data_IF_323238413274
#
_entry.id   IF_323238413274
#
_cell.length_a   1.000
_cell.length_b   1.000
_cell.length_c   1.000
_cell.angle_alpha   90.00
_cell.angle_beta   90.00
_cell.angle_gamma   90.00
#
_symmetry.space_group_name_H-M   'P 1'
#
loop_
_entity.id
_entity.type
_entity.pdbx_description
1 polymer ?
#
# COMPACT_ATOMS: atom_id res chain seq x y z
N UNK A 1 9.11 18.62 29.05
CA UNK A 1 8.75 18.79 27.60
C UNK A 1 9.66 17.41 27.33
N UNK A 2 9.27 16.30 26.88
CA UNK A 2 10.08 15.23 27.18
C UNK A 2 10.54 15.20 25.35
N UNK A 3 12.32 15.10 25.36
CA UNK A 3 12.85 15.17 23.84
C UNK A 3 12.26 14.10 23.52
N UNK A 4 11.49 14.46 22.23
CA UNK A 4 11.00 13.21 21.52
C UNK A 4 11.52 13.41 20.24
N UNK A 5 13.06 12.32 20.34
CA UNK A 5 13.64 11.55 19.55
C UNK A 5 13.00 11.27 18.42
N UNK A 6 13.33 11.48 17.10
CA UNK A 6 12.42 10.94 15.66
C UNK A 6 13.07 9.84 16.08
N UNK A 7 12.38 9.25 15.53
CA UNK A 7 12.45 7.51 15.94
C UNK A 7 13.40 6.79 14.66
N UNK A 8 14.16 5.85 14.87
CA UNK A 8 15.10 5.64 13.97
C UNK A 8 14.09 5.06 12.96
N UNK A 9 14.87 5.21 11.24
CA UNK A 9 14.35 4.65 9.91
C UNK A 9 14.40 3.00 10.59
N UNK A 10 13.27 2.61 9.95
CA UNK A 10 13.24 1.13 10.06
C UNK A 10 14.35 0.08 10.20
N UNK A 11 15.62 0.44 9.09
CA UNK A 11 16.58 0.05 8.18
C UNK A 11 17.36 0.14 9.75
N UNK A 12 17.49 1.50 9.89
CA UNK A 12 18.41 1.22 11.13
C UNK A 12 18.39 0.61 12.51
N UNK A 13 17.11 0.52 13.07
CA UNK A 13 16.43 -0.13 14.03
C UNK A 13 16.20 -1.40 13.87
N UNK A 14 16.32 -2.15 12.35
CA UNK A 14 16.71 -3.84 12.42
C UNK A 14 17.83 -3.91 12.37
N UNK A 15 19.04 -3.16 11.86
CA UNK A 15 20.05 -3.46 12.10
C UNK A 15 20.59 -3.63 13.46
N UNK A 16 20.28 -2.13 14.65
CA UNK A 16 20.93 -1.93 15.67
C UNK A 16 20.06 -2.88 16.60
N UNK A 17 18.65 -3.69 16.12
CA UNK A 17 18.12 -4.99 16.94
C UNK A 17 18.75 -6.19 16.98
N UNK A 18 18.93 -6.13 15.19
CA UNK A 18 19.90 -7.89 15.04
C UNK A 18 21.33 -7.33 16.05
N UNK A 19 21.90 -6.72 15.65
CA UNK A 19 23.20 -6.08 16.48
C UNK A 19 23.14 -6.75 18.18
N UNK A 20 22.19 -5.85 18.72
CA UNK A 20 22.28 -6.30 20.06
C UNK A 20 21.66 -7.50 20.55
N UNK A 21 21.27 -8.86 19.61
CA UNK A 21 20.45 -10.20 20.12
C UNK A 21 21.00 -10.77 19.73
N UNK A 22 22.61 -10.36 18.78
CA UNK A 22 23.56 -11.55 17.75
C UNK A 22 24.05 -12.26 19.04
N UNK A 23 24.80 -11.76 20.50
CA UNK A 23 25.44 -12.77 20.99
C UNK A 23 24.47 -13.59 21.49
N UNK A 24 23.47 -13.09 22.15
CA UNK A 24 22.34 -14.55 23.04
C UNK A 24 21.93 -15.42 21.78
N UNK A 25 21.67 -14.45 20.40
CA UNK A 25 21.81 -16.07 19.19
C UNK A 25 22.65 -17.00 18.74
N UNK A 26 23.83 -16.20 19.25
CA UNK A 26 25.14 -16.91 18.71
C UNK A 26 24.67 -18.51 19.75
N UNK A 27 24.82 -18.03 21.23
CA UNK A 27 24.37 -19.22 22.16
C UNK A 27 23.59 -20.26 22.09
N UNK A 28 22.38 -19.36 21.75
CA UNK A 28 21.54 -20.47 21.33
C UNK A 28 21.79 -21.67 20.00
N UNK A 29 21.98 -20.98 18.93
CA UNK A 29 22.47 -21.74 18.16
C UNK A 29 23.77 -22.81 18.30
N UNK A 30 24.27 -22.80 19.27
CA UNK A 30 25.18 -24.16 19.73
C UNK A 30 24.13 -25.28 19.93
N UNK A 31 22.87 -25.42 20.77
CA UNK A 31 21.89 -26.11 21.20
C UNK A 31 21.16 -26.71 20.50
N UNK A 32 20.80 -25.39 18.98
CA UNK A 32 19.46 -25.88 17.88
C UNK A 32 20.33 -25.84 17.05
N UNK A 33 20.23 -26.81 15.61
CA UNK A 33 20.37 -27.17 14.20
C UNK A 33 19.87 -25.69 13.56
N UNK A 34 18.15 -25.86 13.81
CA UNK A 34 17.52 -25.42 12.86
C UNK A 34 17.23 -23.78 13.40
N UNK A 35 17.66 -23.16 14.68
CA UNK A 35 17.73 -21.82 15.10
C UNK A 35 19.63 -21.14 14.07
N UNK A 36 20.19 -22.22 14.55
CA UNK A 36 21.42 -21.85 13.65
C UNK A 36 21.47 -21.19 12.23
N UNK A 37 20.66 -22.34 11.78
CA UNK A 37 20.06 -22.18 10.05
C UNK A 37 19.18 -20.12 9.48
N UNK A 38 18.56 -20.04 10.71
CA UNK A 38 17.77 -18.99 10.92
C UNK A 38 18.31 -17.82 11.06
N UNK A 39 19.65 -17.88 11.99
CA UNK A 39 20.43 -17.03 12.20
C UNK A 39 21.32 -16.65 11.38
N UNK A 40 21.97 -17.55 10.79
CA UNK A 40 22.65 -17.14 9.41
C UNK A 40 22.11 -16.99 8.28
N UNK A 41 20.71 -17.09 8.06
CA UNK A 41 20.20 -16.01 7.19
C UNK A 41 19.20 -15.03 7.68
N UNK A 42 19.38 -14.42 8.48
CA UNK A 42 19.02 -13.20 9.07
C UNK A 42 20.33 -12.56 8.93
N UNK A 43 21.87 -13.18 9.41
CA UNK A 43 22.80 -12.47 9.31
C UNK A 43 23.48 -11.93 7.79
N UNK A 44 22.94 -13.02 6.96
CA UNK A 44 22.70 -12.75 5.61
C UNK A 44 22.34 -11.63 4.79
N UNK A 45 21.17 -11.55 5.38
CA UNK A 45 19.91 -10.21 4.74
C UNK A 45 20.44 -9.16 5.62
N UNK A 46 21.16 -9.33 6.75
CA UNK A 46 21.70 -7.40 7.75
C UNK A 46 22.60 -7.45 6.87
N UNK A 47 23.47 -8.19 5.97
CA UNK A 47 24.88 -7.64 5.41
C UNK A 47 24.48 -7.43 3.96
N UNK A 48 23.41 -8.24 3.22
CA UNK A 48 22.41 -7.35 2.25
C UNK A 48 22.27 -6.05 2.41
N UNK A 49 21.09 -5.48 3.33
CA UNK A 49 20.94 -4.29 3.76
C UNK A 49 22.19 -3.19 3.63
N UNK A 50 23.11 -3.92 4.52
CA UNK A 50 24.78 -3.05 5.20
C UNK A 50 25.02 -2.61 3.80
N UNK A 51 25.73 -3.44 2.89
CA UNK A 51 25.89 -3.26 1.20
C UNK A 51 24.80 -2.44 0.63
N UNK A 52 23.90 -2.48 0.51
CA UNK A 52 22.58 -1.72 -0.04
C UNK A 52 22.88 -0.47 0.10
N UNK A 53 23.19 0.35 1.34
CA UNK A 53 23.35 1.68 1.98
C UNK A 53 24.88 2.03 1.43
N UNK A 54 25.83 1.71 1.87
CA UNK A 54 27.33 1.73 1.41
C UNK A 54 26.86 2.10 0.22
N UNK A 55 26.78 1.52 -0.41
CA UNK A 55 26.81 1.28 -2.16
C UNK A 55 26.09 2.84 -2.42
N UNK A 56 24.88 3.07 -1.94
CA UNK A 56 24.04 4.04 -1.56
C UNK A 56 25.12 5.78 -1.85
N UNK A 57 25.49 5.09 -0.14
CA UNK A 57 26.52 6.41 -0.58
C UNK A 57 28.04 6.71 -0.83
N UNK A 58 27.98 5.27 -1.60
CA UNK A 58 29.50 5.40 -2.62
C UNK A 58 28.92 5.70 -3.96
N UNK A 59 27.71 5.60 -4.56
CA UNK A 59 26.93 6.62 -5.41
C UNK A 59 27.17 7.95 -5.53
N UNK A 60 26.32 8.09 -4.34
CA UNK A 60 26.16 9.76 -3.97
C UNK A 60 27.91 10.42 -3.40
N UNK A 61 28.79 9.91 -3.36
CA UNK A 61 30.04 10.93 -3.69
C UNK A 61 30.43 10.64 -5.04
N UNK A 62 29.88 9.88 -6.19
CA UNK A 62 30.76 9.67 -7.02
C UNK A 62 29.99 10.19 -8.15
N UNK A 63 28.27 10.04 -8.30
CA UNK A 63 27.62 10.26 -9.62
C UNK A 63 27.19 11.70 -9.10
N UNK A 64 26.77 12.22 -8.19
CA UNK A 64 25.88 13.15 -7.16
C UNK A 64 26.33 14.44 -7.83
N UNK A 65 28.09 14.88 -7.91
CA UNK A 65 28.76 15.74 -8.19
C UNK A 65 28.29 16.00 -9.92
N UNK A 66 28.21 15.02 -10.77
CA UNK A 66 27.57 14.90 -12.29
C UNK A 66 26.39 15.19 -12.54
N UNK A 67 25.29 15.17 -11.07
CA UNK A 67 23.92 15.59 -11.42
C UNK A 67 23.10 13.98 -11.50
N UNK A 68 23.33 13.36 -11.18
CA UNK A 68 22.50 11.98 -10.69
C UNK A 68 22.20 11.72 -9.36
N UNK A 69 20.93 11.66 -9.07
CA UNK A 69 20.43 12.01 -7.77
C UNK A 69 19.14 10.67 -6.66
N UNK A 70 19.93 10.30 -5.92
CA UNK A 70 19.30 9.28 -5.24
C UNK A 70 18.02 9.41 -5.16
N UNK A 71 17.05 8.26 -4.93
CA UNK A 71 15.55 7.95 -5.09
C UNK A 71 15.23 6.54 -4.66
N UNK A 72 13.97 6.44 -3.58
CA UNK A 72 13.62 5.42 -2.98
C UNK A 72 13.16 4.35 -3.88
N UNK A 73 12.98 4.67 -5.17
CA UNK A 73 12.63 3.67 -5.91
C UNK A 73 13.66 2.85 -7.16
N UNK A 74 14.88 3.95 -6.80
CA UNK A 74 16.16 3.60 -7.31
C UNK A 74 16.68 2.10 -7.28
N UNK A 75 16.84 1.38 -8.72
CA UNK A 75 17.25 -0.11 -8.28
C UNK A 75 18.88 0.07 -7.79
N UNK A 76 19.02 -1.15 -6.62
CA UNK A 76 19.81 -1.35 -5.95
C UNK A 76 20.97 -1.88 -6.74
N UNK A 77 20.33 -2.94 -7.70
CA UNK A 77 20.95 -3.98 -8.98
C UNK A 77 21.84 -2.43 -10.03
N UNK A 78 21.01 -1.58 -10.22
CA UNK A 78 22.39 -0.67 -10.79
C UNK A 78 22.98 0.10 -10.74
N UNK A 79 22.49 0.42 -9.43
CA UNK A 79 23.14 0.89 -8.25
C UNK A 79 24.75 0.61 -7.95
N UNK A 80 24.62 -0.73 -7.34
CA UNK A 80 25.64 -1.80 -7.81
C UNK A 80 26.59 -2.11 -8.85
N UNK A 81 26.03 -2.25 -9.91
CA UNK A 81 26.53 -2.16 -11.45
C UNK A 81 27.62 -1.35 -11.88
N UNK A 82 26.91 0.07 -11.80
CA UNK A 82 27.74 1.13 -12.00
C UNK A 82 28.52 1.67 -11.04
N UNK A 83 28.59 0.85 -9.92
CA UNK A 83 29.81 1.42 -9.00
C UNK A 83 30.54 0.23 -9.24
N UNK A 84 30.83 -1.04 -9.91
CA UNK A 84 31.85 -2.11 -10.49
C UNK A 84 32.07 -1.85 -12.01
N UNK A 85 31.65 -0.33 -12.66
CA UNK A 85 32.00 -0.06 -14.33
C UNK A 85 33.63 1.47 -13.87
N UNK A 86 33.73 1.94 -14.95
CA UNK A 86 34.38 3.40 -15.17
C UNK A 86 33.45 4.48 -15.07
N UNK A 87 33.81 5.41 -14.56
CA UNK A 87 32.78 6.63 -14.70
C UNK A 87 32.07 6.79 -16.26
N UNK A 88 32.63 6.96 -17.07
CA UNK A 88 31.41 6.72 -18.39
C UNK A 88 30.83 5.72 -18.70
N UNK A 89 31.39 5.03 -18.51
CA UNK A 89 30.04 3.65 -18.57
C UNK A 89 29.31 3.73 -17.87
N UNK A 90 29.35 4.39 -16.61
CA UNK A 90 28.48 4.08 -15.31
C UNK A 90 27.51 5.04 -15.89
N UNK A 91 27.95 6.54 -16.33
CA UNK A 91 27.01 7.47 -16.98
C UNK A 91 26.41 7.43 -17.98
N UNK A 92 26.77 6.08 -19.19
CA UNK A 92 25.69 5.55 -20.22
C UNK A 92 24.93 4.57 -19.71
N UNK A 93 25.13 4.14 -18.19
CA UNK A 93 24.24 2.69 -17.96
C UNK A 93 23.17 3.69 -17.46
N UNK A 94 23.69 4.29 -16.53
CA UNK A 94 22.58 5.38 -15.79
C UNK A 94 21.42 6.25 -16.95
N UNK A 95 22.39 6.71 -17.80
CA UNK A 95 21.34 7.14 -18.78
C UNK A 95 20.57 6.02 -19.46
N UNK A 96 20.96 5.06 -19.98
CA UNK A 96 20.55 4.06 -20.49
C UNK A 96 19.13 3.47 -19.88
N UNK A 97 19.18 3.26 -18.15
CA UNK A 97 18.28 2.98 -17.21
C UNK A 97 17.06 3.99 -17.28
N UNK A 98 17.39 5.23 -17.36
CA UNK A 98 16.52 6.38 -17.20
C UNK A 98 15.76 6.58 -18.47
N UNK A 99 16.35 5.91 -19.54
CA UNK A 99 15.75 6.43 -20.26
C UNK A 99 15.01 5.45 -20.98
N UNK A 100 14.94 4.22 -20.68
CA UNK A 100 14.17 2.70 -20.91
C UNK A 100 12.83 2.75 -20.86
N UNK A 101 12.22 2.41 -21.99
CA UNK A 101 10.53 2.58 -21.93
C UNK A 101 9.88 2.05 -20.84
N UNK A 102 10.80 0.55 -20.32
CA UNK A 102 9.57 -0.18 -19.39
C UNK A 102 9.97 0.56 -18.00
N UNK A 103 11.32 1.15 -17.73
CA UNK A 103 11.53 2.06 -16.60
C UNK A 103 10.84 3.12 -16.48
N UNK A 104 10.48 3.84 -17.81
CA UNK A 104 9.56 5.15 -17.90
C UNK A 104 8.26 4.77 -17.66
N UNK A 105 7.67 3.55 -18.66
CA UNK A 105 6.38 3.38 -17.22
C UNK A 105 6.07 2.66 -16.38
N UNK A 106 6.96 2.47 -16.22
CA UNK A 106 6.78 1.31 -14.66
C UNK A 106 6.78 2.78 -13.33
N UNK A 107 7.60 3.55 -13.79
CA UNK A 107 7.53 4.72 -12.42
C UNK A 107 6.78 6.03 -13.43
N UNK A 108 6.21 5.70 -14.63
CA UNK A 108 5.29 6.90 -14.88
C UNK A 108 3.86 6.36 -14.15
N UNK A 109 3.87 5.33 -14.00
CA UNK A 109 2.56 4.95 -13.53
C UNK A 109 1.86 6.25 -12.06
N UNK A 110 2.91 6.51 -11.76
CA UNK A 110 2.29 7.52 -10.54
C UNK A 110 1.64 8.79 -11.34
N UNK A 111 2.13 9.09 -12.11
CA UNK A 111 0.97 9.97 -12.89
C UNK A 111 -0.72 9.72 -12.95
N UNK A 112 -0.54 8.44 -13.10
CA UNK A 112 -2.42 8.30 -12.97
C UNK A 112 -2.34 8.05 -11.56
N UNK A 113 -2.30 8.96 -10.58
CA UNK A 113 -2.50 9.17 -8.89
C UNK A 113 -2.90 10.29 -9.27
N UNK A 114 -4.25 10.98 -8.41
CA UNK A 114 -4.91 11.82 -8.16
C UNK A 114 -3.77 13.02 -8.29
N UNK A 115 -2.92 12.64 -7.50
CA UNK A 115 -2.42 14.10 -7.06
C UNK A 115 -0.96 14.25 -7.94
N UNK A 116 -0.56 13.21 -9.41
CA UNK A 116 -0.01 13.61 -10.02
C UNK A 116 -0.54 14.31 -12.00
N UNK A 117 -1.57 13.40 -11.80
CA UNK A 117 -2.72 13.17 -12.90
C UNK A 117 -2.57 14.66 -13.49
N UNK A 118 -2.60 16.21 -12.77
CA UNK A 118 -2.25 16.99 -13.77
C UNK A 118 -1.48 17.13 -14.55
N UNK A 119 -0.06 16.50 -14.20
CA UNK A 119 0.92 16.10 -15.38
C UNK A 119 0.87 15.21 -16.33
N UNK A 120 0.35 14.27 -15.85
CA UNK A 120 -0.06 13.15 -16.96
C UNK A 120 -0.05 12.89 -18.53
N UNK A 121 -0.73 14.50 -19.11
CA UNK A 121 -0.66 14.74 -20.47
C UNK A 121 1.23 14.76 -20.97
N UNK A 122 1.53 15.80 -20.06
CA UNK A 122 2.72 16.09 -20.18
C UNK A 122 4.27 15.23 -20.44
N UNK A 123 3.86 14.26 -19.45
CA UNK A 123 4.45 13.29 -18.89
C UNK A 123 4.45 12.50 -19.90
N UNK A 124 3.34 12.12 -20.69
CA UNK A 124 3.21 11.24 -22.00
C UNK A 124 4.14 11.94 -22.92
N UNK A 125 4.00 13.36 -23.02
CA UNK A 125 4.65 13.32 -24.49
C UNK A 125 6.10 13.95 -24.00
N UNK A 126 6.43 14.15 -23.01
CA UNK A 126 7.81 13.84 -22.66
C UNK A 126 8.57 12.46 -23.00
N UNK A 127 7.46 11.26 -22.76
CA UNK A 127 7.92 10.07 -22.98
C UNK A 127 8.45 9.90 -24.49
N UNK A 128 7.41 10.58 -25.07
CA UNK A 128 6.96 10.17 -26.64
C UNK A 128 8.25 10.74 -27.56
N UNK A 129 7.97 12.17 -26.78
CA UNK A 129 9.48 12.84 -27.36
C UNK A 129 11.30 12.02 -26.93
N UNK A 130 11.40 11.57 -25.90
CA UNK A 130 12.56 11.12 -25.49
C UNK A 130 12.73 9.94 -26.33
N UNK A 131 11.25 9.00 -26.72
CA UNK A 131 12.00 7.63 -27.43
C UNK A 131 11.73 8.24 -29.21
N UNK A 132 11.29 9.30 -29.31
CA UNK A 132 11.98 9.94 -30.64
C UNK A 132 13.24 10.64 -30.55
N UNK A 133 14.21 10.52 -29.53
CA UNK A 133 15.77 11.26 -29.63
C UNK A 133 14.94 12.60 -29.32
N UNK A 134 13.98 13.38 -29.96
CA UNK A 134 13.85 14.59 -29.17
C UNK A 134 14.11 15.26 -27.97
N UNK A 135 14.79 15.10 -27.47
CA UNK A 135 15.41 15.68 -26.43
C UNK A 135 15.35 17.25 -25.95
N UNK A 136 15.50 17.95 -27.24
CA UNK A 136 15.30 19.45 -27.07
C UNK A 136 13.55 19.57 -26.92
N UNK A 137 12.98 18.58 -27.25
CA UNK A 137 11.79 18.92 -26.66
C UNK A 137 11.72 18.12 -25.53
N UNK A 138 11.62 17.23 -25.37
CA UNK A 138 11.63 16.44 -23.76
C UNK A 138 11.96 16.81 -22.76
N UNK A 139 13.33 17.40 -22.84
CA UNK A 139 14.03 17.61 -21.36
C UNK A 139 12.92 19.13 -20.61
N UNK A 140 12.68 20.03 -21.40
CA UNK A 140 11.76 21.49 -21.08
C UNK A 140 10.49 20.88 -20.89
N UNK A 141 9.51 19.71 -21.19
CA UNK A 141 8.26 19.15 -20.56
C UNK A 141 8.91 18.84 -19.38
N UNK A 142 9.96 17.99 -18.60
CA UNK A 142 9.85 17.41 -17.60
C UNK A 142 10.26 18.26 -17.02
N UNK A 143 11.25 19.07 -16.92
CA UNK A 143 11.46 20.78 -15.98
C UNK A 143 10.64 21.16 -15.89
N UNK A 144 9.17 21.45 -16.59
CA UNK A 144 8.12 21.96 -16.23
C UNK A 144 6.82 21.31 -15.47
N UNK A 145 6.95 19.88 -15.46
CA UNK A 145 6.70 19.19 -14.74
C UNK A 145 6.92 19.62 -13.21
N UNK A 146 8.41 19.01 -12.79
CA UNK A 146 9.53 19.18 -11.76
C UNK A 146 9.20 20.35 -11.35
N UNK A 147 8.84 21.96 -11.96
CA UNK A 147 8.56 22.79 -10.98
C UNK A 147 7.26 23.09 -10.93
N UNK A 148 5.72 22.60 -11.91
CA UNK A 148 4.76 21.92 -10.77
C UNK A 148 4.77 21.58 -9.61
N UNK A 149 5.36 20.53 -9.53
CA UNK A 149 5.31 19.41 -8.67
C UNK A 149 5.79 20.18 -7.53
N UNK A 150 6.67 20.76 -7.42
CA UNK A 150 7.14 21.31 -6.20
C UNK A 150 6.40 23.01 -6.33
N UNK A 151 5.98 23.71 -7.43
CA UNK A 151 5.28 24.72 -6.75
C UNK A 151 3.97 24.68 -6.18
N UNK A 152 3.08 23.69 -6.22
CA UNK A 152 1.73 23.56 -5.84
C UNK A 152 1.97 22.51 -4.75
N UNK A 153 3.16 22.29 -4.42
CA UNK A 153 3.33 20.83 -2.71
C UNK A 153 3.77 21.74 -2.36
N UNK A 154 4.33 23.08 -2.06
CA UNK A 154 5.35 23.92 -1.05
C UNK A 154 4.50 25.18 -1.22
N UNK A 155 4.57 25.81 -2.20
CA UNK A 155 4.04 27.06 -2.37
C UNK A 155 5.48 28.00 -2.81
N UNK A 156 6.50 27.17 -3.24
CA UNK A 156 8.02 27.36 -3.35
C UNK A 156 8.44 26.56 -4.54
N UNK A 157 9.39 27.62 -5.57
CA UNK A 157 9.78 27.08 -6.96
C UNK A 157 11.23 26.19 -6.10
N UNK A 158 11.35 24.96 -6.86
CA UNK A 158 12.28 23.51 -6.51
C UNK A 158 13.68 24.53 -6.20
N UNK A 159 14.14 25.00 -7.38
CA UNK A 159 15.37 26.07 -6.96
C UNK A 159 15.34 27.04 -6.12
N UNK A 160 14.69 27.17 -5.28
CA UNK A 160 14.49 28.04 -4.34
C UNK A 160 14.07 27.50 -2.86
N UNK A 161 14.35 26.21 -2.56
CA UNK A 161 13.78 25.49 -1.33
C UNK A 161 12.74 24.92 -1.39
N UNK A 162 12.33 24.48 -2.34
CA UNK A 162 10.96 24.01 -2.55
C UNK A 162 11.00 22.57 -2.23
N UNK A 163 12.41 21.77 -1.63
CA UNK A 163 12.24 20.20 -1.36
C UNK A 163 13.83 20.19 -0.48
N UNK A 164 13.73 21.18 0.50
CA UNK A 164 15.10 21.37 1.38
C UNK A 164 15.03 20.57 3.08
N UNK A 165 13.47 20.47 3.10
CA UNK A 165 13.18 19.86 4.43
C UNK A 165 13.20 18.13 4.43
N UNK A 166 14.18 17.72 5.23
CA UNK A 166 14.37 16.37 4.79
C UNK A 166 13.14 15.66 5.24
N UNK A 167 12.82 14.15 4.56
CA UNK A 167 11.51 13.67 4.92
C UNK A 167 11.91 12.30 5.78
N UNK A 168 11.24 11.95 7.04
CA UNK A 168 11.30 10.52 7.27
C UNK A 168 11.79 9.34 6.32
N UNK A 169 12.75 8.57 6.86
CA UNK A 169 12.75 7.10 6.00
C UNK A 169 12.56 7.45 4.08
N UNK A 170 13.43 8.53 3.79
CA UNK A 170 13.73 8.26 2.45
C UNK A 170 14.86 8.92 1.91
N UNK A 171 15.05 7.76 0.81
CA UNK A 171 16.58 7.95 -0.08
C UNK A 171 16.63 9.76 -0.17
N UNK A 172 15.75 10.43 -0.90
CA UNK A 172 15.78 11.65 -1.35
C UNK A 172 16.28 12.64 -0.30
N UNK A 173 16.35 12.59 0.71
CA UNK A 173 16.44 13.16 2.07
C UNK A 173 18.23 12.44 2.17
N UNK A 174 18.65 11.95 1.77
CA UNK A 174 19.96 11.79 1.87
C UNK A 174 21.28 12.64 1.25
N UNK A 175 22.67 11.99 1.39
CA UNK A 175 23.57 12.07 0.38
C UNK A 175 23.05 11.80 -0.82
N UNK A 176 23.68 12.90 -2.18
CA UNK A 176 22.88 12.59 -3.19
C UNK A 176 21.45 12.71 -3.76
N UNK A 177 20.64 12.98 -2.46
CA UNK A 177 19.80 13.50 -2.54
C UNK A 177 18.79 14.36 -3.47
N UNK A 178 17.16 14.83 -3.03
CA UNK A 178 17.17 15.53 -4.08
C UNK A 178 17.46 17.15 -3.95
N UNK A 179 17.53 17.35 -2.50
CA UNK A 179 18.10 18.66 -2.04
C UNK A 179 19.25 18.87 -3.08
N UNK A 180 19.81 18.15 -3.35
CA UNK A 180 21.49 18.27 -3.72
C UNK A 180 21.58 18.50 -4.90
N UNK A 181 21.44 17.69 -5.61
CA UNK A 181 20.62 17.67 -7.24
C UNK A 181 19.58 19.00 -7.14
N UNK A 182 18.59 19.34 -7.02
CA UNK A 182 18.00 20.59 -7.16
C UNK A 182 19.43 21.33 -6.94
N UNK A 183 20.23 21.79 -5.90
CA UNK A 183 21.16 22.71 -5.47
C UNK A 183 22.22 22.84 -7.06
N UNK A 184 22.45 21.52 -7.43
CA UNK A 184 23.92 21.56 -8.71
C UNK A 184 22.80 22.12 -9.84
N UNK A 185 21.87 21.75 -10.47
CA UNK A 185 20.67 22.03 -11.16
C UNK A 185 20.17 23.05 -11.49
N UNK A 186 20.36 23.52 -10.51
CA UNK A 186 19.73 25.36 -10.00
C UNK A 186 20.37 25.98 -10.25
N UNK A 187 21.75 25.87 -10.52
CA UNK A 187 22.52 26.72 -10.43
C UNK A 187 22.89 28.03 -11.46
N UNK A 188 23.18 29.01 -11.58
CA UNK A 188 22.34 30.49 -12.38
C UNK A 188 23.62 30.49 -13.11
N UNK A 189 23.26 30.67 -14.33
CA UNK A 189 24.16 30.53 -15.99
C UNK A 189 23.65 32.04 -16.57
N UNK A 190 24.50 32.91 -16.40
CA UNK A 190 24.51 34.34 -16.48
C UNK A 190 24.82 34.68 -18.29
N UNK A 191 26.00 33.99 -19.21
CA UNK A 191 26.43 33.85 -20.19
C UNK A 191 25.48 32.80 -21.24
N UNK A 192 25.68 33.78 -22.65
CA UNK A 192 25.13 32.62 -23.87
C UNK A 192 26.46 31.41 -23.66
N UNK A 193 26.51 30.24 -23.48
CA UNK A 193 27.48 29.20 -23.73
C UNK A 193 26.76 28.07 -24.68
N UNK A 194 27.32 27.70 -26.19
CA UNK A 194 26.95 27.17 -26.71
C UNK A 194 27.71 25.73 -26.75
N UNK A 195 28.63 25.22 -26.05
CA UNK A 195 29.33 24.61 -25.64
C UNK A 195 28.15 23.11 -25.55
N UNK A 196 28.45 22.05 -25.40
CA UNK A 196 27.06 20.78 -25.14
C UNK A 196 27.65 20.60 -23.19
N UNK A 197 26.40 20.53 -22.70
CA UNK A 197 26.19 20.53 -21.32
C UNK A 197 25.86 19.01 -21.01
N UNK A 198 26.41 18.50 -20.33
CA UNK A 198 25.95 17.00 -19.65
C UNK A 198 24.51 17.27 -18.29
N UNK A 199 24.37 18.42 -17.96
CA UNK A 199 23.65 18.64 -17.12
C UNK A 199 22.58 19.63 -16.85
N UNK A 200 21.53 19.46 -16.67
CA UNK A 200 20.71 20.16 -16.86
C UNK A 200 20.17 21.28 -16.54
N UNK A 201 21.14 22.56 -16.35
CA UNK A 201 20.86 23.11 -16.06
C UNK A 201 19.84 24.39 -16.06
N UNK A 202 18.96 24.68 -15.47
CA UNK A 202 17.31 24.80 -15.46
C UNK A 202 17.44 26.17 -15.91
N UNK A 203 17.94 26.68 -15.29
CA UNK A 203 18.23 28.16 -15.48
C UNK A 203 18.44 28.52 -17.32
N UNK A 204 19.63 27.61 -17.51
CA UNK A 204 20.17 27.40 -18.75
C UNK A 204 19.65 27.46 -20.08
N UNK A 205 18.60 26.33 -19.69
CA UNK A 205 17.73 25.42 -20.16
C UNK A 205 16.61 26.66 -20.82
N UNK A 206 15.98 26.98 -19.68
CA UNK A 206 14.58 28.02 -19.82
C UNK A 206 14.87 29.31 -20.56
N UNK A 207 15.96 29.83 -20.25
CA UNK A 207 16.38 31.24 -20.13
C UNK A 207 17.25 31.06 -21.83
N UNK A 208 17.12 29.74 -22.67
CA UNK A 208 18.45 29.93 -23.79
C UNK A 208 19.28 30.24 -23.41
N UNK A 209 20.15 30.52 -22.51
CA UNK A 209 21.32 30.64 -22.04
C UNK A 209 22.24 29.28 -22.30
N UNK A 210 22.02 28.07 -22.29
CA UNK A 210 22.57 27.02 -22.40
C UNK A 210 22.11 26.33 -23.98
N UNK A 211 21.94 26.79 -25.24
CA UNK A 211 21.09 26.02 -26.41
C UNK A 211 20.98 24.20 -26.39
N UNK A 212 22.50 24.23 -26.46
CA UNK A 212 23.22 22.64 -26.76
C UNK A 212 22.87 21.93 -26.00
N UNK A 213 21.80 21.57 -25.23
CA UNK A 213 20.90 20.52 -24.18
C UNK A 213 20.43 19.36 -24.51
N UNK A 214 20.43 19.30 -25.90
CA UNK A 214 19.81 18.18 -26.44
C UNK A 214 20.19 16.59 -26.44
N UNK A 215 20.66 16.55 -25.49
CA UNK A 215 21.16 14.81 -25.87
C UNK A 215 20.85 13.81 -24.60
N UNK A 216 20.74 12.74 -24.93
CA UNK A 216 20.32 11.64 -24.13
C UNK A 216 21.17 11.38 -22.45
N UNK A 217 22.15 12.00 -21.93
CA UNK A 217 22.47 12.08 -20.72
C UNK A 217 21.77 13.19 -20.03
N UNK A 218 21.79 14.51 -20.71
CA UNK A 218 20.56 15.47 -19.97
C UNK A 218 19.35 15.37 -20.18
N UNK A 219 18.72 14.37 -20.82
CA UNK A 219 17.49 13.89 -20.47
C UNK A 219 17.05 12.71 -19.69
N UNK A 220 18.21 11.73 -19.53
CA UNK A 220 18.58 11.07 -18.41
C UNK A 220 18.78 10.96 -16.95
N UNK A 221 19.19 12.43 -17.07
CA UNK A 221 19.42 12.99 -15.60
C UNK A 221 18.11 14.20 -15.24
N UNK A 222 17.29 14.76 -16.38
CA UNK A 222 16.41 15.09 -16.27
C UNK A 222 14.85 14.01 -15.53
N UNK A 223 14.84 12.77 -16.06
CA UNK A 223 13.97 11.87 -15.76
C UNK A 223 14.38 11.43 -14.07
N UNK A 224 15.66 11.17 -13.95
CA UNK A 224 16.29 10.91 -12.83
C UNK A 224 15.85 11.97 -11.74
N UNK A 225 15.99 13.16 -11.91
CA UNK A 225 15.58 14.32 -11.00
C UNK A 225 13.98 14.51 -10.55
N UNK A 226 12.96 13.97 -11.89
CA UNK A 226 11.84 13.63 -11.73
C UNK A 226 11.33 12.97 -11.21
N UNK A 227 12.36 11.48 -10.66
CA UNK A 227 11.93 10.36 -9.76
C UNK A 227 12.18 10.36 -8.48
N UNK A 228 13.06 11.28 -8.27
CA UNK A 228 13.40 11.62 -6.98
C UNK A 228 12.30 13.04 -6.48
N UNK A 229 11.90 13.50 -7.56
CA UNK A 229 11.01 14.57 -7.06
C UNK A 229 9.43 14.20 -6.71
N UNK A 230 9.17 13.34 -7.31
CA UNK A 230 8.30 12.08 -7.35
C UNK A 230 8.40 11.64 -5.52
N UNK A 231 9.21 10.65 -5.92
CA UNK A 231 9.39 10.07 -4.12
C UNK A 231 9.90 10.76 -2.92
N UNK A 232 9.99 12.13 -3.67
CA UNK A 232 10.57 13.06 -2.25
C UNK A 232 9.04 13.22 -1.72
N UNK A 233 7.84 13.82 -2.75
CA UNK A 233 6.84 14.05 -2.68
C UNK A 233 5.46 13.33 -1.97
N UNK A 234 6.11 11.93 -2.68
CA UNK A 234 5.48 10.80 -1.95
C UNK A 234 5.33 10.64 -0.60
N UNK A 235 6.80 10.49 -0.20
CA UNK A 235 6.94 10.45 0.60
C UNK A 235 6.51 11.05 2.17
N UNK A 236 7.17 12.53 1.59
CA UNK A 236 6.12 13.59 2.57
C UNK A 236 4.73 13.41 2.79
N UNK A 237 4.09 13.04 2.18
CA UNK A 237 2.88 12.89 2.02
C UNK A 237 2.02 11.90 3.36
N UNK A 238 2.82 11.35 3.16
CA UNK A 238 2.76 9.33 4.31
C UNK A 238 3.36 10.04 5.48
N UNK A 239 4.66 10.81 5.99
CA UNK A 239 5.23 10.76 6.56
C UNK A 239 5.09 10.78 8.44
N UNK A 240 3.84 11.48 8.33
CA UNK A 240 3.28 11.33 9.85
C UNK A 240 2.36 10.25 10.26
N UNK A 241 2.63 9.53 9.49
CA UNK A 241 1.74 7.94 9.18
C UNK A 241 3.08 7.05 9.50
N UNK A 242 3.51 7.45 9.16
CA UNK A 242 5.03 6.52 8.87
C UNK A 242 5.94 7.04 10.19
N UNK A 243 5.89 7.92 10.92
CA UNK A 243 6.47 8.53 11.94
C UNK A 243 5.96 7.98 13.11
N UNK A 244 4.60 7.67 13.03
CA UNK A 244 3.76 7.27 14.14
C UNK A 244 3.91 6.10 14.53
N UNK A 245 3.62 5.25 12.92
CA UNK A 245 4.08 3.99 13.24
C UNK A 245 5.73 3.83 13.43
N UNK A 246 7.04 4.16 12.84
CA UNK A 246 7.57 3.93 13.70
C UNK A 246 7.99 3.91 15.24
N UNK A 247 7.32 4.84 15.49
CA UNK A 247 7.44 5.63 16.82
C UNK A 247 6.87 4.33 17.98
N UNK A 248 5.48 3.94 17.52
CA UNK A 248 5.08 2.54 17.75
C UNK A 248 5.89 1.14 18.48
N UNK A 249 6.43 1.09 17.07
CA UNK A 249 6.70 -0.21 16.69
C UNK A 249 8.18 -0.31 17.49
N UNK A 250 8.76 0.92 17.66
CA UNK A 250 10.20 0.84 18.18
C UNK A 250 10.25 1.04 19.83
N UNK A 251 8.82 1.27 20.62
CA UNK A 251 8.58 1.21 21.96
C UNK A 251 8.79 -0.33 22.32
N UNK A 252 9.71 0.29 23.82
CA UNK A 252 10.74 -1.36 24.48
C UNK A 252 9.24 -2.24 24.61
N UNK A 253 9.83 -3.44 24.45
CA UNK A 253 8.62 -4.70 24.77
C UNK A 253 8.22 -4.94 25.53
N UNK A 254 6.81 -4.81 25.67
CA UNK A 254 6.06 -5.10 27.05
C UNK A 254 6.42 -6.37 27.27
N UNK A 255 7.05 -7.66 28.20
CA UNK A 255 7.06 -8.78 28.47
C UNK A 255 6.23 -9.12 28.82
N UNK A 256 4.84 -8.79 29.42
CA UNK A 256 3.76 -9.43 29.41
C UNK A 256 2.90 -9.13 28.28
N UNK A 257 3.10 -8.45 27.48
CA UNK A 257 2.71 -7.83 26.15
C UNK A 257 3.05 -9.05 25.15
N UNK A 258 4.47 -9.69 25.01
CA UNK A 258 5.26 -10.36 24.45
C UNK A 258 4.20 -11.82 24.86
N UNK A 259 4.41 -12.12 26.33
CA UNK A 259 4.02 -13.32 26.42
C UNK A 259 2.64 -13.93 26.16
N UNK A 260 2.02 -12.85 26.50
CA UNK A 260 0.43 -12.57 25.71
C UNK A 260 0.11 -13.09 24.08
N UNK A 261 1.45 -12.51 23.47
CA UNK A 261 1.00 -12.88 22.20
C UNK A 261 1.48 -14.23 21.68
N UNK A 262 2.94 -14.51 22.04
CA UNK A 262 3.15 -15.47 21.98
C UNK A 262 2.25 -16.67 22.53
N UNK A 263 1.56 -16.94 24.27
CA UNK A 263 0.63 -17.96 24.26
C UNK A 263 -0.99 -17.33 23.00
N UNK A 264 -1.04 -16.30 22.93
CA UNK A 264 -2.56 -16.40 21.58
C UNK A 264 -1.58 -16.84 20.44
N UNK A 265 -0.66 -16.92 20.29
CA UNK A 265 -0.13 -17.56 18.49
C UNK A 265 -0.09 -18.85 18.69
N UNK A 266 0.11 -19.65 20.09
CA UNK A 266 0.43 -21.09 20.53
C UNK A 266 -1.18 -21.37 20.32
N UNK A 267 -2.01 -20.80 21.16
CA UNK A 267 -3.52 -21.07 20.90
C UNK A 267 -4.38 -21.10 20.08
N UNK A 268 -3.99 -19.82 18.78
CA UNK A 268 -4.40 -19.91 17.89
C UNK A 268 -3.70 -21.45 16.69
N UNK A 269 -2.18 -21.62 16.85
CA UNK A 269 -1.69 -22.65 16.25
C UNK A 269 -2.49 -24.07 16.62
N UNK A 270 -2.53 -24.38 17.57
CA UNK A 270 -3.27 -25.37 18.50
C UNK A 270 -4.92 -25.65 18.12
N UNK A 271 -5.74 -24.25 17.98
CA UNK A 271 -6.86 -24.41 17.38
C UNK A 271 -6.45 -24.98 15.88
N UNK A 272 -5.83 -24.03 15.49
CA UNK A 272 -5.49 -24.70 13.71
C UNK A 272 -5.80 -26.02 13.66
N UNK A 273 -4.75 -26.64 14.22
CA UNK A 273 -4.10 -28.09 13.90
C UNK A 273 -5.26 -28.68 14.46
N UNK A 274 -5.87 -28.40 15.68
CA UNK A 274 -7.45 -29.50 16.27
C UNK A 274 -9.05 -29.05 15.15
N UNK A 275 -8.52 -27.86 14.33
CA UNK A 275 -9.81 -27.33 13.38
C UNK A 275 -10.00 -28.53 12.20
N UNK A 276 -11.27 -29.08 11.96
CA UNK A 276 -11.95 -29.76 11.17
C UNK A 276 -13.29 -29.32 10.71
N UNK A 277 -13.71 -29.29 9.52
CA UNK A 277 -14.61 -29.06 9.13
C UNK A 277 -16.11 -29.91 9.52
N UNK A 278 -17.14 -29.43 9.73
CA UNK A 278 -18.62 -29.84 10.27
C UNK A 278 -18.59 -30.25 9.01
N UNK A 279 -19.69 -31.39 8.83
CA UNK A 279 -20.46 -32.52 8.25
C UNK A 279 -21.36 -31.02 7.15
N UNK A 280 -20.98 -31.05 6.08
CA UNK A 280 -21.73 -30.12 4.65
C UNK A 280 -23.29 -30.00 5.49
N UNK A 281 -23.87 -29.77 5.51
CA UNK A 281 -25.59 -29.70 5.43
C UNK A 281 -25.89 -29.30 4.17
N UNK A 282 -26.88 -29.79 3.31
CA UNK A 282 -26.87 -29.07 2.49
C UNK A 282 -29.23 -29.44 2.19
N UNK A 283 -29.80 -28.51 1.34
CA UNK A 283 -31.18 -29.11 1.23
C UNK A 283 -32.32 -29.32 2.25
N UNK A 284 -31.98 -29.17 3.76
CA UNK A 284 -32.70 -29.20 4.68
C UNK A 284 -32.64 -28.27 5.46
N UNK A 285 -34.43 -27.81 5.85
CA UNK A 285 -34.33 -26.48 6.51
C UNK A 285 -33.96 -26.84 7.93
N UNK A 286 -32.89 -25.90 8.33
CA UNK A 286 -32.24 -26.03 9.50
C UNK A 286 -32.74 -24.36 10.11
N UNK A 287 -33.73 -23.39 9.84
CA UNK A 287 -34.47 -22.50 10.57
C UNK A 287 -35.28 -21.85 9.50
N UNK A 288 -36.04 -21.36 9.93
CA UNK A 288 -37.26 -19.95 9.03
C UNK A 288 -37.25 -19.27 9.90
N UNK A 289 -38.03 -18.04 9.23
CA UNK A 289 -38.25 -16.90 10.13
C UNK A 289 -38.79 -16.76 11.01
N UNK A 290 -39.97 -17.89 11.08
CA UNK A 290 -40.61 -18.63 12.32
C UNK A 290 -40.57 -19.33 13.44
N UNK A 291 -39.59 -20.23 13.13
CA UNK A 291 -38.75 -21.06 13.83
C UNK A 291 -37.53 -21.50 13.93
N UNK A 292 -36.74 -20.61 14.89
CA UNK A 292 -35.39 -20.89 14.92
C UNK A 292 -35.04 -21.34 16.72
N UNK A 293 -35.75 -22.26 17.05
CA UNK A 293 -35.43 -23.03 18.09
C UNK A 293 -34.24 -24.01 18.30
N UNK A 294 -33.85 -24.57 17.12
CA UNK A 294 -33.10 -25.74 17.11
C UNK A 294 -31.46 -25.43 16.70
N UNK A 295 -31.16 -23.49 16.67
CA UNK A 295 -29.83 -23.26 15.69
C UNK A 295 -28.71 -23.13 17.37
N UNK A 296 -27.84 -23.72 16.97
CA UNK A 296 -26.73 -23.75 18.30
C UNK A 296 -26.50 -22.97 18.34
N UNK A 297 -26.11 -22.00 19.58
CA UNK A 297 -25.69 -20.75 20.32
C UNK A 297 -24.80 -20.43 19.83
N UNK A 298 -23.71 -19.32 19.27
CA UNK A 298 -22.85 -19.10 18.59
C UNK A 298 -22.23 -19.79 17.23
N UNK A 299 -22.93 -20.15 16.39
CA UNK A 299 -22.99 -20.71 15.30
C UNK A 299 -23.01 -19.64 14.28
N UNK A 300 -22.17 -19.79 13.05
CA UNK A 300 -22.96 -19.01 11.84
C UNK A 300 -24.14 -19.25 11.77
N UNK A 301 -24.87 -20.39 11.72
CA UNK A 301 -26.38 -20.20 11.14
C UNK A 301 -27.04 -19.48 12.28
N UNK A 302 -27.13 -19.45 13.60
CA UNK A 302 -27.64 -18.65 14.56
C UNK A 302 -27.65 -17.51 14.39
N UNK A 303 -25.83 -16.75 13.83
CA UNK A 303 -26.19 -15.51 13.44
C UNK A 303 -26.48 -15.01 12.23
N UNK A 304 -26.31 -15.76 10.92
CA UNK A 304 -27.65 -15.55 10.11
C UNK A 304 -28.68 -15.47 9.94
N UNK A 305 -29.44 -16.25 11.21
CA UNK A 305 -30.97 -16.38 11.46
C UNK A 305 -31.16 -15.12 12.18
N UNK A 306 -30.06 -14.32 12.81
CA UNK A 306 -30.33 -13.12 13.71
C UNK A 306 -30.16 -11.71 12.63
N UNK A 307 -29.06 -12.06 11.42
CA UNK A 307 -29.12 -11.19 10.63
C UNK A 307 -30.51 -10.97 9.59
N UNK A 308 -30.85 -11.91 9.13
CA UNK A 308 -31.68 -11.89 8.32
C UNK A 308 -33.22 -11.46 8.91
N UNK A 309 -33.36 -11.55 10.58
CA UNK A 309 -34.34 -11.10 10.89
C UNK A 309 -34.18 -9.46 11.08
N UNK A 310 -32.70 -9.06 11.24
CA UNK A 310 -32.52 -7.86 11.41
C UNK A 310 -33.01 -6.87 9.43
N UNK A 311 -32.71 -8.26 8.69
CA UNK A 311 -32.83 -7.26 7.58
C UNK A 311 -34.67 -7.44 7.10
N UNK A 312 -35.49 -8.56 8.40
CA UNK A 312 -37.22 -8.77 7.95
C UNK A 312 -37.38 -7.44 8.53
N UNK A 313 -36.90 -6.91 9.45
CA UNK A 313 -37.34 -5.66 10.39
C UNK A 313 -36.86 -4.59 10.10
N UNK A 314 -36.12 -4.46 9.07
CA UNK A 314 -35.39 -2.86 8.65
C UNK A 314 -34.17 -2.30 9.30
N UNK A 315 -33.68 -3.04 10.00
CA UNK A 315 -33.02 -2.71 11.43
C UNK A 315 -31.13 -2.20 11.06
N UNK A 316 -31.18 -1.29 10.00
CA UNK A 316 -30.60 -0.62 9.32
C UNK A 316 -28.75 -0.63 9.98
N UNK A 317 -29.44 -0.47 11.59
CA UNK A 317 -27.81 -0.26 12.36
C UNK A 317 -28.05 -1.61 13.51
N UNK A 318 -28.18 -2.37 13.49
CA UNK A 318 -27.65 -3.98 13.57
C UNK A 318 -27.35 -4.55 12.15
N UNK A 319 -27.92 -4.25 11.55
CA UNK A 319 -27.53 -4.45 9.67
C UNK A 319 -25.96 -4.00 9.78
N UNK A 320 -25.63 -2.96 10.10
CA UNK A 320 -23.87 -2.22 9.73
C UNK A 320 -23.21 -2.49 10.95
N UNK A 321 -23.59 -3.00 12.09
CA UNK A 321 -22.40 -3.86 13.31
C UNK A 321 -22.30 -5.21 12.15
N UNK A 322 -23.26 -5.70 12.35
CA UNK A 322 -23.19 -7.38 11.42
C UNK A 322 -22.83 -7.54 10.27
N UNK A 323 -21.76 -6.34 9.78
CA UNK A 323 -21.81 -7.01 8.08
C UNK A 323 -20.04 -5.92 8.09
N UNK A 324 -18.93 -6.63 7.70
CA UNK A 324 -18.31 -6.25 7.57
C UNK A 324 -17.80 -4.78 6.75
N UNK A 325 -16.46 -3.86 7.69
CA UNK A 325 -16.62 -2.58 6.90
C UNK A 325 -15.23 -2.36 6.57
N UNK A 326 -13.87 -2.91 5.97
CA UNK A 326 -12.48 -2.95 6.32
C UNK A 326 -12.33 -1.17 6.39
N UNK A 327 -12.67 -0.68 5.71
CA UNK A 327 -12.45 1.15 6.21
C UNK A 327 -12.87 1.75 7.37
N UNK A 328 -13.81 1.15 8.13
CA UNK A 328 -14.30 1.17 9.89
C UNK A 328 -15.02 2.29 9.95
N UNK A 329 -16.05 2.59 8.91
CA UNK A 329 -16.74 3.69 9.30
C UNK A 329 -17.54 4.02 10.10
N UNK A 330 -17.98 4.93 10.40
CA UNK A 330 -19.14 5.21 11.46
C UNK A 330 -19.89 4.71 11.12
N UNK A 331 -20.81 3.75 12.14
CA UNK A 331 -21.90 2.63 11.95
C UNK A 331 -23.52 3.72 11.34
N UNK A 332 -23.62 4.82 11.76
CA UNK A 332 -24.51 5.99 11.60
C UNK A 332 -24.31 6.08 9.97
N UNK A 333 -23.23 6.30 9.72
CA UNK A 333 -22.87 6.55 7.92
C UNK A 333 -23.41 4.75 6.91
N UNK A 334 -22.85 4.12 7.63
CA UNK A 334 -23.15 2.95 7.10
C UNK A 334 -24.66 2.12 7.16
N UNK A 335 -25.33 2.57 8.22
CA UNK A 335 -26.97 2.37 8.60
C UNK A 335 -27.32 3.24 7.48
N UNK A 336 -26.99 4.55 6.61
CA UNK A 336 -27.20 5.37 6.05
C UNK A 336 -27.25 4.83 4.43
N UNK A 337 -26.30 4.12 4.24
CA UNK A 337 -26.11 3.68 3.28
C UNK A 337 -26.61 2.50 2.89
N UNK A 338 -26.80 1.49 3.82
CA UNK A 338 -27.66 0.36 3.91
C UNK A 338 -29.13 0.61 3.46
N UNK A 339 -30.04 1.34 4.11
CA UNK A 339 -30.98 2.12 3.61
C UNK A 339 -31.26 2.80 2.73
N UNK A 340 -30.05 3.36 1.54
CA UNK A 340 -30.93 3.85 0.37
C UNK A 340 -30.39 2.94 -0.35
N UNK A 341 -29.23 1.73 -0.41
CA UNK A 341 -29.10 0.49 -1.46
C UNK A 341 -30.33 -0.51 -1.07
N UNK A 342 -30.86 -1.10 -0.34
CA UNK A 342 -32.30 -1.76 0.20
C UNK A 342 -33.30 -1.29 -0.04
N UNK A 343 -33.47 -0.08 -0.48
CA UNK A 343 -34.95 0.90 -0.99
C UNK A 343 -35.84 0.23 -1.78
N UNK A 344 -36.81 -0.19 -1.20
CA UNK A 344 -37.66 -0.65 -2.01
C UNK A 344 -37.71 -2.48 -1.80
N UNK A 345 -36.49 -3.09 -1.49
CA UNK A 345 -36.32 -4.31 -0.79
C UNK A 345 -37.29 -4.56 0.51
N UNK A 346 -38.40 -5.96 0.53
CA UNK A 346 -38.68 -5.96 1.83
C UNK A 346 -38.87 -7.54 1.65
N UNK A 347 -38.08 -8.11 2.49
CA UNK A 347 -37.72 -9.41 3.29
C UNK A 347 -39.24 -9.78 3.67
N UNK A 348 -39.86 -10.68 3.58
CA UNK A 348 -41.28 -11.61 4.03
C UNK A 348 -41.25 -12.92 4.84
N UNK A 349 -40.57 -13.79 4.12
CA UNK A 349 -40.29 -14.85 4.93
C UNK A 349 -38.49 -15.20 4.73
N UNK A 350 -37.45 -16.11 5.01
CA UNK A 350 -36.68 -16.74 5.10
C UNK A 350 -36.09 -18.24 5.57
N UNK A 351 -35.56 -19.10 5.04
CA UNK A 351 -34.98 -19.85 5.24
C UNK A 351 -33.34 -20.27 5.55
N UNK A 352 -32.87 -20.94 6.32
CA UNK A 352 -31.71 -21.44 6.24
C UNK A 352 -31.62 -23.02 5.57
N UNK A 353 -31.18 -23.27 4.88
CA UNK A 353 -31.19 -24.09 3.78
C UNK A 353 -30.21 -25.48 3.61
N UNK A 354 -28.81 -24.55 4.42
CA UNK A 354 -27.60 -25.32 4.39
C UNK A 354 -26.25 -24.74 4.81
N UNK A 355 -25.74 -25.51 5.58
CA UNK A 355 -24.13 -24.31 6.17
C UNK A 355 -23.18 -25.41 5.51
N UNK A 356 -21.86 -24.98 5.48
CA UNK A 356 -20.49 -25.09 4.63
C UNK A 356 -19.58 -24.65 5.40
N UNK A 357 -18.42 -25.26 6.12
CA UNK A 357 -16.76 -24.72 7.03
C UNK A 357 -16.03 -25.07 6.19
N UNK A 358 -15.99 -23.51 5.21
CA UNK A 358 -14.57 -23.41 4.17
C UNK A 358 -13.17 -23.41 4.87
N UNK A 359 -13.34 -22.78 6.20
CA UNK A 359 -12.37 -22.49 6.64
C UNK A 359 -12.47 -22.76 8.12
N UNK A 360 -11.32 -22.63 8.87
CA UNK A 360 -11.45 -22.36 11.26
C UNK A 360 -12.18 -21.02 11.04
N UNK A 361 -11.82 -20.16 10.12
CA UNK A 361 -12.80 -18.65 10.56
C UNK A 361 -14.19 -18.20 9.64
N UNK A 362 -14.29 -19.16 8.57
CA UNK A 362 -15.31 -18.73 7.55
C UNK A 362 -16.13 -19.93 7.20
N UNK A 363 -17.15 -19.75 7.47
CA UNK A 363 -18.68 -20.65 6.82
C UNK A 363 -19.55 -19.97 5.93
N UNK A 364 -19.94 -20.50 4.77
CA UNK A 364 -21.07 -20.46 4.00
C UNK A 364 -22.39 -21.27 4.71
N UNK A 365 -23.58 -20.01 4.68
CA UNK A 365 -24.89 -20.30 4.90
C UNK A 365 -25.73 -20.02 3.71
N UNK A 366 -26.66 -21.08 3.40
CA UNK A 366 -27.64 -21.00 1.92
C UNK A 366 -28.62 -20.93 2.70
N UNK A 367 -28.97 -19.56 2.23
CA UNK A 367 -30.59 -18.86 2.30
C UNK A 367 -31.65 -18.63 1.44
N UNK A 368 -32.84 -18.90 1.69
CA UNK A 368 -33.80 -18.82 0.81
C UNK A 368 -34.78 -17.79 1.61
N UNK A 369 -35.09 -16.86 0.19
CA UNK A 369 -35.56 -15.37 0.27
C UNK A 369 -37.04 -15.41 -0.44
N UNK A 370 -37.60 -15.12 0.48
CA UNK A 370 -39.24 -14.93 -0.16
C UNK A 370 -39.49 -13.16 0.19
N UNK A 371 -39.89 -12.49 -1.00
CA UNK A 371 -40.23 -10.88 -0.23
C UNK A 371 -40.51 -10.45 -1.68
N UNK A 372 -40.55 -8.79 -1.72
CA UNK A 372 -41.01 -7.69 -2.33
C UNK A 372 -39.61 -7.21 -3.24
N UNK A 373 -39.86 -6.64 -4.60
CA UNK A 373 -38.93 -5.68 -4.62
C UNK A 373 -39.77 -4.83 -5.53
N UNK A 374 -39.93 -3.54 -5.48
CA UNK A 374 -40.86 -2.57 -5.59
C UNK A 374 -42.01 -3.48 -6.27
N UNK A 375 -42.78 -3.85 -5.38
CA UNK A 375 -44.36 -4.30 -5.56
C UNK A 375 -44.37 -5.94 -6.22
N UNK A 376 -42.97 -6.14 -6.94
CA UNK A 376 -42.65 -7.54 -7.98
C UNK A 376 -42.38 -8.46 -6.08
N UNK A 377 -43.20 -9.80 -6.72
CA UNK A 377 -42.55 -10.98 -5.86
C UNK A 377 -41.32 -11.63 -6.39
N UNK A 378 -40.49 -11.68 -5.56
CA UNK A 378 -39.04 -12.53 -5.62
C UNK A 378 -38.88 -13.07 -4.26
N UNK A 379 -38.56 -14.60 -4.90
CA UNK A 379 -37.95 -15.95 -4.57
C UNK A 379 -36.65 -16.12 -5.03
N UNK A 380 -35.89 -15.98 -4.13
CA UNK A 380 -34.11 -16.60 -4.86
C UNK A 380 -33.50 -16.93 -3.63
N UNK A 381 -32.35 -17.56 -3.94
CA UNK A 381 -31.64 -18.58 -2.99
C UNK A 381 -30.49 -17.47 -3.09
N UNK A 382 -29.98 -17.30 -1.79
CA UNK A 382 -28.49 -16.81 -2.27
C UNK A 382 -27.37 -17.76 -0.75
N UNK A 383 -25.98 -17.15 -0.50
CA UNK A 383 -25.03 -17.49 -0.39
C UNK A 383 -24.38 -16.39 1.05
N UNK A 384 -24.72 -16.65 1.48
CA UNK A 384 -24.04 -15.53 3.04
C UNK A 384 -22.87 -16.29 3.50
N UNK A 385 -22.03 -15.75 3.18
CA UNK A 385 -20.77 -15.68 3.85
C UNK A 385 -20.81 -15.06 4.86
N UNK A 386 -20.18 -15.93 6.15
CA UNK A 386 -19.78 -15.67 7.22
C UNK A 386 -18.07 -15.34 7.51
N UNK A 387 -17.89 -14.60 8.10
CA UNK A 387 -16.31 -14.25 8.95
C UNK A 387 -16.67 -14.71 10.38
N UNK A 388 -15.84 -15.23 11.33
CA UNK A 388 -15.33 -14.58 12.74
C UNK A 388 -14.00 -14.27 12.99
N UNK A 389 -14.50 -13.11 13.33
CA UNK A 389 -12.81 -12.03 13.30
C UNK A 389 -13.38 -11.17 14.17
N UNK A 390 -12.26 -10.41 14.90
CA UNK A 390 -11.76 -9.68 16.14
C UNK A 390 -12.42 -8.21 15.20
N UNK A 391 -12.50 -7.03 16.26
CA UNK A 391 -12.89 -5.89 15.95
C UNK A 391 -11.90 -5.42 14.81
N UNK A 392 -11.27 -5.47 14.31
CA UNK A 392 -10.06 -5.23 13.08
C UNK A 392 -10.47 -5.78 12.21
N UNK A 393 -11.43 -6.87 12.10
CA UNK A 393 -11.77 -8.01 11.08
C UNK A 393 -10.52 -8.77 10.54
N UNK A 394 -9.53 -9.08 11.37
CA UNK A 394 -8.40 -9.85 11.34
C UNK A 394 -9.44 -11.48 11.53
N UNK A 395 -9.19 -12.72 10.97
CA UNK A 395 -9.66 -13.73 11.18
C UNK A 395 -9.70 -15.11 12.32
N UNK A 396 -10.08 -15.02 13.45
CA UNK A 396 -9.97 -15.61 14.42
C UNK A 396 -10.95 -16.97 14.30
N UNK A 397 -9.50 -18.07 14.26
CA UNK A 397 -10.88 -19.42 14.80
C UNK A 397 -11.40 -19.77 14.87
N UNK A 398 -12.16 -20.19 14.64
CA UNK A 398 -13.91 -20.43 15.63
C UNK A 398 -13.84 -21.27 17.35
N UNK A 399 -14.43 -20.63 17.84
CA UNK A 399 -14.16 -21.10 19.33
C UNK A 399 -13.05 -20.62 20.18
N UNK A 400 -12.04 -20.09 19.81
CA UNK A 400 -11.45 -18.87 20.58
C UNK A 400 -12.01 -17.64 20.71
N UNK A 401 -11.58 -17.22 21.75
CA UNK A 401 -11.93 -15.81 22.39
C UNK A 401 -11.90 -14.57 21.58
N UNK A 402 -12.53 -13.31 21.64
CA UNK A 402 -12.25 -11.74 21.22
C UNK A 402 -13.02 -12.21 19.29
N UNK A 403 -13.71 -13.41 18.95
CA UNK A 403 -14.17 -13.58 17.60
C UNK A 403 -15.68 -13.10 18.09
N UNK A 404 -16.41 -12.56 17.04
CA UNK A 404 -17.40 -12.61 16.54
C UNK A 404 -18.03 -12.72 15.05
N UNK A 405 -19.33 -13.40 14.62
CA UNK A 405 -19.41 -13.51 13.48
C UNK A 405 -19.67 -11.59 12.88
N UNK A 406 -19.55 -12.41 11.44
CA UNK A 406 -19.46 -11.08 10.90
C UNK A 406 -20.15 -11.78 9.22
N UNK A 407 -21.28 -10.51 8.60
CA UNK A 407 -21.22 -11.35 7.21
C UNK A 407 -20.81 -9.92 5.82
N UNK A 408 -20.32 -10.89 5.24
CA UNK A 408 -19.55 -10.25 4.21
C UNK A 408 -20.46 -9.77 3.03
N UNK A 409 -19.90 -8.27 3.10
CA UNK A 409 -20.24 -7.48 2.34
C UNK A 409 -20.96 -7.97 0.38
N UNK A 410 -20.39 -8.94 0.05
CA UNK A 410 -21.00 -9.90 -1.03
C UNK A 410 -22.64 -10.07 -0.87
N UNK A 411 -23.35 -10.73 0.35
CA UNK A 411 -24.76 -10.57 0.32
C UNK A 411 -25.81 -9.56 0.46
N UNK A 412 -25.54 -8.85 1.05
CA UNK A 412 -26.15 -7.31 0.27
C UNK A 412 -25.72 -7.01 -0.80
N UNK A 413 -24.96 -6.83 -1.65
CA UNK A 413 -24.59 -6.52 -2.85
C UNK A 413 -25.22 -7.39 -3.86
N UNK A 414 -25.53 -8.39 -3.77
CA UNK A 414 -26.51 -9.46 -4.29
C UNK A 414 -27.74 -9.15 -4.83
N UNK A 415 -28.37 -8.85 -3.30
CA UNK A 415 -29.27 -8.33 -3.11
C UNK A 415 -29.60 -7.04 -3.88
N UNK A 416 -29.09 -6.27 -3.48
CA UNK A 416 -28.99 -4.98 -4.15
C UNK A 416 -28.98 -5.37 -5.68
N UNK A 417 -27.94 -6.06 -6.51
CA UNK A 417 -27.77 -6.60 -7.94
C UNK A 417 -28.91 -6.86 -8.61
N UNK A 418 -30.03 -7.84 -7.82
CA UNK A 418 -30.84 -8.40 -7.92
C UNK A 418 -31.92 -7.49 -8.45
N UNK A 419 -32.20 -6.19 -7.14
CA UNK A 419 -33.39 -5.22 -7.21
C UNK A 419 -32.83 -4.27 -8.71
N UNK A 420 -31.65 -4.04 -8.95
CA UNK A 420 -31.23 -3.29 -9.95
C UNK A 420 -31.89 -4.01 -11.72
N UNK A 421 -31.35 -5.39 -11.78
CA UNK A 421 -32.00 -6.26 -12.80
C UNK A 421 -33.49 -6.42 -12.94
N UNK A 422 -34.21 -6.41 -11.86
CA UNK A 422 -35.49 -6.71 -12.03
C UNK A 422 -36.19 -5.45 -12.50
N UNK A 423 -35.19 -3.86 -11.85
CA UNK A 423 -35.84 -2.95 -12.25
C UNK A 423 -36.09 -2.53 -14.27
N UNK A 424 -34.77 -3.06 -14.84
CA UNK A 424 -34.58 -3.19 -16.14
C UNK A 424 -35.29 -3.96 -17.09
N UNK A 425 -35.87 -4.76 -16.43
CA UNK A 425 -36.86 -6.09 -16.77
C UNK A 425 -38.71 -4.97 -16.77
N UNK A 426 -38.32 -4.35 -16.22
CA UNK A 426 -39.69 -3.25 -15.86
C UNK A 426 -39.64 -2.08 -17.33
N UNK A 427 -38.65 -1.74 -17.84
CA UNK A 427 -38.29 -0.71 -19.29
C UNK A 427 -38.25 -1.66 -20.35
#
# INVERSE_FOLDING_TARGET
MSDKRVPKSPAEYLIDNIEKTRPVAKLLGVFDKNAKAQFQEVERQLENIKNMMINRDLFAQIYSPLGWVNYDRFSTDIVAKVLDMNLEDGEIELTSYHLNPDNLRFLGYRFCTRHFNPWEAMYERAVERAGAEDYLSAIPLVLSIIDGICTTSTGKHPFSGGADTPVFDSQTSGPGGLSEGLAILGSTRRKLDTELICMPFRHGIVHGLNPNYGSPIVAGKVFNLLWATVDYFDRRRDEVQRLEKATEEQKPVDLRELGKSMQRNAEIKDALNRWKARPVVSNIILATSDDIANLPSGSPEAFAAEYLSWLMTKNYGELAKGTVDYPNRPIGFRAGRLRNELKGISLIHWSITGVEDTSSAISQVTVKLEGAIDDQVCNTECLMRLMFADESYELVPRGLSGGVWSVMPNFLSELWLLSIRMKQNKT
#
